data_IF_191502219191
#
_entry.id   IF_191502219191
#
_cell.length_a   1.000
_cell.length_b   1.000
_cell.length_c   1.000
_cell.angle_alpha   90.00
_cell.angle_beta   90.00
_cell.angle_gamma   90.00
#
_symmetry.space_group_name_H-M   'P 1'
#
loop_
_entity.id
_entity.type
_entity.pdbx_description
1 polymer ?
#
# COMPACT_ATOMS: atom_id res chain seq x y z
N UNK A 1 10.56 15.06 19.48
CA UNK A 1 10.73 15.22 18.31
C UNK A 1 9.34 15.52 17.24
N UNK A 2 9.53 15.03 15.76
CA UNK A 2 8.28 15.12 14.63
C UNK A 2 7.61 13.80 15.43
N UNK A 3 6.55 13.51 14.80
CA UNK A 3 5.72 12.44 14.60
C UNK A 3 5.13 12.29 13.22
N UNK A 4 5.30 10.98 12.58
CA UNK A 4 4.63 10.97 11.47
C UNK A 4 4.12 9.16 11.56
N UNK A 5 2.82 9.39 10.94
CA UNK A 5 2.09 8.08 10.86
C UNK A 5 1.78 8.25 9.12
N UNK A 6 0.84 6.98 9.10
CA UNK A 6 0.27 6.52 7.85
C UNK A 6 -0.90 5.48 8.47
N UNK A 7 -2.28 6.11 7.73
CA UNK A 7 -3.18 4.90 7.40
C UNK A 7 -3.22 4.98 5.65
N UNK A 8 -3.40 3.34 5.35
CA UNK A 8 -3.40 2.93 4.46
C UNK A 8 -4.41 1.73 3.83
N UNK A 9 -5.42 2.33 2.59
CA UNK A 9 -6.74 1.47 2.27
C UNK A 9 -5.69 0.46 1.25
N UNK A 10 -5.07 -0.52 1.30
CA UNK A 10 -4.75 -1.80 -0.03
C UNK A 10 -5.36 -2.10 -0.32
N UNK A 11 -5.70 -1.95 -1.71
CA UNK A 11 -6.21 -2.98 -2.79
C UNK A 11 -5.43 -2.70 -3.99
N UNK A 12 -3.77 -3.14 -3.82
CA UNK A 12 -3.19 -2.71 -5.11
C UNK A 12 -3.19 -4.37 -5.83
N UNK A 13 -2.73 -4.55 -7.28
CA UNK A 13 -2.16 -5.50 -8.00
C UNK A 13 -1.18 -6.02 -7.56
N UNK A 14 -0.36 -5.25 -7.06
CA UNK A 14 1.14 -5.86 -6.52
C UNK A 14 1.05 -6.57 -5.16
N UNK A 15 1.79 -7.26 -4.80
CA UNK A 15 2.01 -8.08 -3.63
C UNK A 15 2.66 -7.87 -2.67
N UNK A 16 2.29 -8.11 -1.28
CA UNK A 16 3.14 -7.06 -0.36
C UNK A 16 4.15 -7.55 0.22
N UNK A 17 5.49 -6.81 0.44
CA UNK A 17 6.30 -7.54 0.38
C UNK A 17 7.45 -6.86 1.51
N UNK A 18 7.91 -7.64 2.76
CA UNK A 18 8.73 -7.54 3.51
C UNK A 18 9.74 -6.48 3.61
N UNK A 19 10.21 -6.01 4.44
CA UNK A 19 12.00 -5.24 4.35
C UNK A 19 12.91 -6.42 4.05
N UNK A 20 12.76 -7.49 4.32
CA UNK A 20 13.67 -8.60 3.87
C UNK A 20 13.80 -9.18 2.35
N UNK A 21 12.67 -8.51 1.91
CA UNK A 21 12.26 -9.21 0.52
C UNK A 21 11.44 -10.53 0.89
N UNK A 22 11.14 -10.83 1.64
CA UNK A 22 9.99 -11.81 2.05
C UNK A 22 8.83 -11.61 1.50
N UNK A 23 7.96 -12.28 0.70
CA UNK A 23 6.72 -12.69 0.73
C UNK A 23 5.74 -12.53 2.14
N UNK A 24 4.69 -11.41 2.34
CA UNK A 24 4.12 -11.32 3.38
C UNK A 24 2.91 -11.35 2.88
N UNK A 25 1.88 -10.65 1.72
CA UNK A 25 0.89 -11.34 1.27
C UNK A 25 0.51 -11.26 -0.14
N UNK A 26 0.40 -12.74 -1.15
CA UNK A 26 0.33 -13.29 -2.46
C UNK A 26 -0.54 -13.55 -2.88
N UNK A 27 -0.85 -13.22 -4.45
CA UNK A 27 -2.05 -14.07 -5.09
C UNK A 27 -2.02 -15.50 -4.74
N UNK A 28 -2.60 -16.53 -4.58
CA UNK A 28 -2.59 -17.98 -4.47
C UNK A 28 -2.72 -18.66 -6.27
N UNK A 29 -1.30 -18.56 -6.41
CA UNK A 29 -1.52 -18.95 -7.81
C UNK A 29 -0.05 -20.51 -7.60
N UNK A 30 -0.93 -21.46 -8.62
CA UNK A 30 0.59 -22.07 -8.69
C UNK A 30 2.34 -21.36 -8.78
N UNK A 31 3.04 -22.04 -8.10
CA UNK A 31 4.19 -21.67 -8.32
C UNK A 31 4.99 -21.64 -9.22
N UNK A 32 4.48 -22.65 -10.09
CA UNK A 32 5.32 -22.60 -11.47
C UNK A 32 4.74 -21.17 -12.45
N UNK A 33 3.34 -20.47 -11.92
CA UNK A 33 2.78 -19.66 -12.33
C UNK A 33 3.25 -18.49 -12.55
N UNK A 34 3.78 -17.52 -13.92
CA UNK A 34 4.30 -16.54 -13.92
C UNK A 34 3.34 -15.30 -13.44
N UNK A 35 3.92 -14.28 -12.90
CA UNK A 35 3.24 -13.51 -12.26
C UNK A 35 3.17 -11.91 -12.97
N UNK A 36 2.11 -11.33 -12.49
CA UNK A 36 2.30 -9.53 -13.22
C UNK A 36 3.45 -9.27 -12.61
N UNK A 37 4.44 -8.18 -13.22
CA UNK A 37 4.09 -7.72 -14.58
C UNK A 37 4.07 -8.41 -16.14
N UNK A 38 4.70 -9.31 -15.66
CA UNK A 38 5.63 -10.11 -16.28
C UNK A 38 4.66 -11.05 -17.80
N UNK A 39 3.50 -11.37 -17.14
CA UNK A 39 1.98 -12.18 -17.32
C UNK A 39 1.71 -11.06 -18.52
N UNK A 40 1.74 -9.55 -18.17
CA UNK A 40 1.47 -8.38 -19.18
C UNK A 40 0.17 -8.12 -18.69
N UNK A 41 -0.94 -8.41 -17.82
CA UNK A 41 -1.79 -8.65 -17.32
C UNK A 41 -1.97 -8.79 -15.91
N UNK A 42 -2.31 -8.49 -14.98
CA UNK A 42 -3.10 -8.61 -13.18
C UNK A 42 -3.50 -10.35 -13.30
N UNK A 43 -3.21 -11.14 -12.63
CA UNK A 43 -3.43 -12.69 -12.46
C UNK A 43 -5.12 -12.26 -11.80
N UNK A 44 -5.82 -13.07 -13.00
CA UNK A 44 -6.90 -13.51 -12.75
C UNK A 44 -7.58 -14.48 -11.88
N UNK A 45 -8.18 -14.17 -10.41
CA UNK A 45 -8.65 -15.87 -9.74
C UNK A 45 -9.29 -16.29 -10.86
N UNK A 46 -9.41 -17.76 -10.36
CA UNK A 46 -10.19 -18.69 -10.92
C UNK A 46 -11.62 -18.64 -11.10
N UNK A 47 -12.59 -18.98 -12.52
CA UNK A 47 -13.73 -18.26 -12.86
C UNK A 47 -14.90 -18.81 -11.45
N UNK A 48 -14.50 -19.87 -10.89
CA UNK A 48 -15.43 -19.95 -9.36
C UNK A 48 -15.45 -19.79 -8.33
N UNK A 49 -14.60 -18.36 -8.39
CA UNK A 49 -14.23 -17.72 -6.96
C UNK A 49 -15.20 -16.24 -7.05
N UNK A 50 -15.80 -15.89 -6.15
CA UNK A 50 -17.00 -14.95 -5.22
C UNK A 50 -16.90 -13.79 -5.76
N UNK A 51 -15.84 -13.35 -6.88
CA UNK A 51 -15.44 -12.05 -7.35
C UNK A 51 -17.06 -11.82 -8.42
N UNK A 52 -17.07 -12.56 -8.62
CA UNK A 52 -18.62 -11.93 -10.18
C UNK A 52 -19.41 -11.43 -9.13
N UNK A 53 -19.69 -11.28 -7.74
CA UNK A 53 -20.36 -10.85 -7.02
C UNK A 53 -19.83 -9.60 -6.44
N UNK A 54 -18.29 -8.94 -7.32
CA UNK A 54 -18.23 -7.59 -7.07
C UNK A 54 -18.07 -7.60 -8.36
N UNK A 55 -18.37 -5.95 -8.57
CA UNK A 55 -18.85 -5.63 -9.72
C UNK A 55 -17.07 -5.21 -9.96
N UNK A 56 -17.38 -4.25 -11.19
CA UNK A 56 -15.80 -4.23 -12.30
C UNK A 56 -14.61 -3.30 -11.03
N UNK A 57 -13.86 -3.73 -10.43
CA UNK A 57 -13.10 -3.56 -9.34
C UNK A 57 -11.45 -3.09 -9.98
N UNK A 58 -11.45 -1.80 -10.35
CA UNK A 58 -9.91 -1.32 -10.51
C UNK A 58 -9.08 -1.71 -9.12
N UNK A 59 -8.24 -1.79 -9.08
CA UNK A 59 -7.13 -1.94 -8.14
C UNK A 59 -6.62 -0.42 -7.68
N UNK A 60 -6.49 0.15 -6.52
CA UNK A 60 -6.14 1.38 -6.09
C UNK A 60 -5.35 0.89 -4.47
N UNK A 61 -4.66 2.00 -4.30
CA UNK A 61 -4.21 2.23 -3.04
C UNK A 61 -4.88 3.94 -2.57
N UNK A 62 -5.10 3.95 -1.36
CA UNK A 62 -5.25 5.33 -0.85
C UNK A 62 -5.04 5.54 0.49
N UNK A 63 -4.14 6.45 0.81
CA UNK A 63 -3.19 6.38 2.29
C UNK A 63 -3.54 8.09 2.30
N UNK A 64 -3.30 8.09 3.75
CA UNK A 64 -2.93 9.61 4.14
C UNK A 64 -1.52 9.57 5.52
N UNK A 65 -0.74 9.95 5.42
CA UNK A 65 0.60 10.34 6.19
C UNK A 65 -0.21 11.53 7.08
N UNK A 66 0.26 11.57 8.49
CA UNK A 66 -0.11 12.56 9.24
C UNK A 66 0.82 12.58 10.34
N UNK A 67 0.74 14.10 10.44
CA UNK A 67 2.18 14.65 10.78
C UNK A 67 1.62 16.02 11.85
N UNK A 68 2.63 15.93 13.20
CA UNK A 68 2.56 17.16 14.03
C UNK A 68 3.60 18.46 13.31
N UNK A 69 4.27 18.11 12.52
CA UNK A 69 5.50 18.65 11.73
C UNK A 69 4.44 20.52 11.32
N UNK A 70 5.64 21.28 11.33
CA UNK A 70 5.09 22.65 10.28
C UNK A 70 4.97 22.51 9.22
N UNK A 71 4.29 22.17 8.27
CA UNK A 71 4.41 22.73 6.97
C UNK A 71 3.53 23.33 5.98
N UNK A 72 4.59 24.32 5.10
CA UNK A 72 3.70 24.45 4.00
C UNK A 72 2.73 23.81 3.22
N UNK A 73 1.79 23.97 2.29
CA UNK A 73 1.43 23.36 0.84
C UNK A 73 1.95 22.83 -0.16
N UNK A 74 3.06 23.17 0.15
CA UNK A 74 3.90 22.83 -1.19
C UNK A 74 4.91 21.51 -0.41
N UNK A 75 5.41 21.50 0.98
CA UNK A 75 6.06 20.48 1.68
C UNK A 75 5.13 19.50 1.94
N UNK A 76 4.07 19.59 2.48
CA UNK A 76 3.24 18.93 2.15
C UNK A 76 2.63 17.89 1.20
N UNK A 77 2.53 18.34 0.23
CA UNK A 77 2.51 17.84 -1.24
C UNK A 77 4.14 17.48 -1.28
N UNK A 78 5.06 17.60 -1.01
CA UNK A 78 6.03 16.92 -1.43
C UNK A 78 6.32 15.92 -0.42
N UNK A 79 5.95 15.96 0.97
CA UNK A 79 5.85 14.63 1.50
C UNK A 79 5.03 13.62 1.24
N UNK A 80 3.94 14.18 0.85
CA UNK A 80 2.85 12.92 -0.05
C UNK A 80 3.70 12.18 -1.45
N UNK A 81 3.93 13.07 -2.18
CA UNK A 81 4.77 12.67 -3.70
C UNK A 81 5.70 11.57 -3.15
N UNK A 82 7.05 12.06 -2.02
CA UNK A 82 7.63 11.16 -1.93
C UNK A 82 7.62 10.07 -0.94
N UNK A 83 6.41 10.20 0.08
CA UNK A 83 5.24 8.87 0.64
C UNK A 83 5.38 7.68 -0.73
N UNK A 84 5.14 7.87 -1.57
CA UNK A 84 4.96 6.81 -2.69
C UNK A 84 5.98 5.73 -2.80
N UNK A 85 7.51 6.71 -2.32
CA UNK A 85 8.62 5.58 -2.09
C UNK A 85 7.96 4.35 -1.25
N UNK A 86 7.26 4.40 -0.54
CA UNK A 86 6.97 3.68 0.94
C UNK A 86 6.29 2.31 0.06
N UNK A 87 5.04 2.64 -0.48
CA UNK A 87 4.29 1.84 -1.38
C UNK A 87 5.18 1.07 -2.17
N UNK A 88 6.30 1.88 -2.79
CA UNK A 88 7.24 1.24 -3.54
C UNK A 88 8.27 0.26 -3.16
N UNK A 89 8.68 0.16 -1.66
CA UNK A 89 9.32 -0.29 -1.13
C UNK A 89 8.16 -1.69 -0.13
N UNK A 90 6.78 -1.87 -0.13
CA UNK A 90 6.16 -2.83 0.11
C UNK A 90 5.10 -3.70 -0.46
N UNK A 91 5.21 -2.95 -1.86
CA UNK A 91 4.06 -3.42 -3.18
C UNK A 91 5.32 -4.09 -4.21
N UNK A 92 4.63 -4.86 -5.13
CA UNK A 92 5.58 -5.38 -5.79
C UNK A 92 4.85 -6.02 -7.13
N UNK A 93 5.02 -5.60 -8.41
CA UNK A 93 4.99 -4.26 -8.67
C UNK A 93 4.21 -3.16 -7.77
N UNK A 94 4.61 -1.74 -8.32
CA UNK A 94 3.69 -0.91 -7.41
C UNK A 94 3.66 0.27 -8.43
N UNK A 95 2.50 1.03 -8.46
CA UNK A 95 2.37 2.15 -9.33
C UNK A 95 1.97 1.95 -10.98
N UNK A 96 1.57 0.64 -10.94
CA UNK A 96 1.21 0.02 -12.11
C UNK A 96 -0.19 0.61 -12.50
N UNK A 97 -0.14 1.00 -14.39
CA UNK A 97 -1.39 1.53 -14.63
C UNK A 97 -3.02 1.15 -14.48
N UNK A 98 -2.57 -0.18 -13.99
CA UNK A 98 -3.55 -0.80 -13.28
C UNK A 98 -4.25 -0.14 -11.78
N UNK A 99 -3.28 0.65 -11.06
CA UNK A 99 -3.52 0.80 -9.87
C UNK A 99 -3.74 2.41 -9.92
N UNK A 100 -4.76 3.09 -9.54
CA UNK A 100 -5.25 4.38 -8.26
C UNK A 100 -4.58 5.05 -7.47
N UNK A 101 -2.88 4.80 -7.12
CA UNK A 101 -2.31 5.18 -6.32
C UNK A 101 -2.72 7.15 -5.34
N UNK A 102 -2.95 7.29 -4.72
CA UNK A 102 -3.08 8.49 -3.84
C UNK A 102 -2.70 8.18 -2.39
N UNK A 103 -1.45 9.22 -2.01
CA UNK A 103 -1.33 9.51 -1.03
C UNK A 103 -1.56 11.33 -0.67
N UNK A 104 -2.43 11.67 0.39
CA UNK A 104 -2.86 12.48 0.99
C UNK A 104 -1.56 13.09 1.92
N UNK A 105 -1.34 14.00 2.51
CA UNK A 105 -0.20 14.62 3.67
C UNK A 105 -1.26 15.68 4.05
N UNK A 106 -1.68 15.11 6.05
CA UNK A 106 -2.23 16.33 6.96
C UNK A 106 -1.26 16.82 8.04
N UNK A 107 -1.01 17.82 8.02
CA UNK A 107 0.30 18.37 9.02
C UNK A 107 -0.65 19.55 10.04
N UNK A 108 -0.17 18.79 11.43
CA UNK A 108 -1.06 20.03 12.37
C UNK A 108 -0.41 20.98 12.88
N UNK A 109 0.86 21.40 12.24
CA UNK A 109 2.09 22.59 12.58
C UNK A 109 1.94 22.56 13.97
N UNK A 110 2.27 21.57 15.00
CA UNK A 110 2.89 21.78 16.48
C UNK A 110 4.29 22.10 16.41
N UNK A 111 4.93 21.15 15.65
CA UNK A 111 6.91 21.23 15.69
C UNK A 111 7.56 21.47 14.73
N UNK A 112 8.92 21.99 14.39
CA UNK A 112 9.47 22.64 13.53
C UNK A 112 10.22 21.28 13.36
N UNK A 113 10.11 21.10 11.64
CA UNK A 113 10.91 20.15 11.40
C UNK A 113 11.22 20.26 10.02
N UNK A 114 12.63 19.69 9.29
CA UNK A 114 12.97 19.83 7.97
C UNK A 114 12.09 19.05 7.13
N UNK A 115 11.50 18.87 6.01
CA UNK A 115 10.99 18.40 5.03
C UNK A 115 11.31 17.19 4.77
N UNK A 116 12.39 17.04 4.76
CA UNK A 116 13.43 15.92 4.13
C UNK A 116 13.00 14.84 5.65
N UNK A 117 13.30 14.96 6.75
CA UNK A 117 12.81 14.12 7.63
C UNK A 117 11.76 13.61 7.95
N UNK A 118 10.81 14.66 7.56
CA UNK A 118 9.14 14.13 7.45
C UNK A 118 9.10 13.45 6.67
N UNK A 119 9.27 13.26 5.37
CA UNK A 119 9.41 12.45 3.96
C UNK A 119 10.34 11.51 3.99
N UNK A 120 10.68 11.19 4.93
CA UNK A 120 11.31 10.07 5.10
C UNK A 120 10.72 8.98 5.69
N UNK A 121 10.47 9.37 6.48
CA UNK A 121 9.82 8.71 7.88
C UNK A 121 8.07 8.73 7.54
N UNK A 122 7.84 9.33 6.60
CA UNK A 122 6.49 9.30 5.83
C UNK A 122 6.65 7.66 5.17
N UNK A 123 7.69 7.86 4.29
CA UNK A 123 7.46 6.73 3.41
C UNK A 123 8.01 5.40 4.46
N UNK A 124 8.65 5.58 5.42
CA UNK A 124 8.63 4.45 6.65
C UNK A 124 7.16 4.20 6.99
N UNK A 125 6.43 4.95 7.72
CA UNK A 125 5.09 4.72 7.62
C UNK A 125 4.35 4.19 6.97
N UNK A 126 4.16 4.79 5.49
CA UNK A 126 3.37 4.33 4.56
C UNK A 126 3.95 2.78 4.28
N UNK A 127 4.66 2.44 4.18
CA UNK A 127 5.41 0.88 3.82
C UNK A 127 5.09 0.01 4.78
N UNK A 128 5.13 0.07 6.13
CA UNK A 128 4.50 -0.39 7.33
C UNK A 128 3.09 -0.60 7.70
N UNK A 129 2.32 0.48 7.20
CA UNK A 129 0.97 0.66 7.10
C UNK A 129 0.52 -0.52 6.01
N UNK A 130 1.28 -0.54 4.54
CA UNK A 130 0.69 -1.43 3.69
C UNK A 130 1.21 -2.85 3.89
N UNK A 131 2.21 -3.19 5.03
CA UNK A 131 2.63 -4.32 5.59
C UNK A 131 1.80 -5.05 6.63
N UNK A 132 1.62 -3.88 7.64
CA UNK A 132 0.24 -4.26 8.48
C UNK A 132 -0.65 -4.68 8.48
N UNK A 133 -1.69 -3.97 7.28
CA UNK A 133 -2.88 -4.29 6.39
C UNK A 133 -2.86 -5.70 6.23
N UNK A 134 -2.52 -6.87 5.67
CA UNK A 134 -2.87 -8.02 5.58
C UNK A 134 -3.11 -8.96 6.98
N UNK A 135 -2.15 -8.32 7.77
CA UNK A 135 -2.01 -9.07 8.97
C UNK A 135 -3.69 -8.77 9.83
N UNK A 136 -3.66 -7.75 9.50
CA UNK A 136 -4.93 -7.46 10.36
C UNK A 136 -6.20 -7.45 9.76
N UNK A 137 -6.22 -7.94 8.01
CA UNK A 137 -7.12 -8.11 7.57
C UNK A 137 -8.32 -9.49 8.04
N UNK A 138 -9.15 -9.42 7.82
CA UNK A 138 -10.39 -10.55 7.89
C UNK A 138 -11.40 -11.18 7.29
N UNK A 139 -10.85 -12.31 6.64
CA UNK A 139 -11.89 -12.92 5.43
C UNK A 139 -12.98 -12.22 4.96
N UNK A 140 -13.63 -12.26 3.71
CA UNK A 140 -14.94 -11.58 4.26
C UNK A 140 -15.57 -12.49 2.33
N UNK A 141 -16.83 -13.23 2.68
CA UNK A 141 -17.72 -13.40 1.21
C UNK A 141 -16.64 -14.27 0.05
N UNK A 142 -16.27 -15.56 1.21
CA UNK A 142 -14.92 -16.15 0.17
C UNK A 142 -13.90 -16.30 0.10
N UNK A 143 -13.42 -14.58 0.16
CA UNK A 143 -12.26 -14.44 0.07
C UNK A 143 -11.25 -14.25 1.18
N UNK A 144 -10.19 -15.22 1.79
CA UNK A 144 -9.52 -15.49 2.71
C UNK A 144 -8.42 -14.50 3.35
N UNK A 145 -8.57 -14.41 4.33
CA UNK A 145 -7.11 -13.20 5.13
C UNK A 145 -6.03 -14.07 5.40
N UNK A 146 -4.86 -13.55 5.16
CA UNK A 146 -3.45 -13.80 5.62
C UNK A 146 -4.03 -14.40 7.50
N UNK A 147 -4.80 -13.69 8.15
CA UNK A 147 -5.08 -14.06 9.38
C UNK A 147 -5.29 -14.83 9.70
N UNK A 148 -6.45 -15.50 8.55
CA UNK A 148 -6.98 -16.74 8.83
C UNK A 148 -6.56 -18.17 8.72
N UNK A 149 -5.53 -18.50 8.76
CA UNK A 149 -4.24 -19.67 8.82
C UNK A 149 -4.08 -19.67 6.92
N UNK A 150 -4.74 -18.92 6.61
CA UNK A 150 -4.50 -19.34 4.97
C UNK A 150 -3.21 -19.32 4.09
#
# INVERSE_FOLDING_TARGET
GVTVGAIVANNAVGEVVGDDGAWIARARVDDAAVRYPETGAPLRPAPDDARDQVGPSGNTVIGCIVTDARLSKQQAHRVADLGHSGLARALRPAHTDADGDALFCLATGRVDATVDLVAHLAAEAVAEAVRRGPLMATGRRGLPALRDGA
#
